data_IF_794165714948
#
_entry.id   IF_794165714948
#
_cell.length_a   1.000
_cell.length_b   1.000
_cell.length_c   1.000
_cell.angle_alpha   90.00
_cell.angle_beta   90.00
_cell.angle_gamma   90.00
#
_symmetry.space_group_name_H-M   'P 1'
#
loop_
_entity.id
_entity.type
_entity.pdbx_description
1 polymer ?
#
# COMPACT_ATOMS: atom_id res chain seq x y z
N UNK A 1 7.14 -6.93 -8.86
CA UNK A 1 6.06 -6.85 -8.11
C UNK A 1 6.33 -8.08 -7.65
N UNK A 2 6.51 -8.42 -6.77
CA UNK A 2 6.51 -9.90 -6.09
C UNK A 2 5.50 -10.22 -5.40
N UNK A 3 4.83 -11.58 -5.23
CA UNK A 3 3.66 -11.64 -4.95
C UNK A 3 3.19 -11.53 -3.35
N UNK A 4 4.25 -11.07 -2.61
CA UNK A 4 4.20 -10.67 -1.25
C UNK A 4 3.72 -9.71 -1.47
N UNK A 5 4.22 -8.31 -2.50
CA UNK A 5 4.06 -6.87 -2.09
C UNK A 5 2.22 -7.08 -2.65
N UNK A 6 2.04 -7.80 -3.91
CA UNK A 6 0.69 -7.57 -4.41
C UNK A 6 -0.37 -8.12 -3.03
N UNK A 7 -0.03 -9.03 -2.19
CA UNK A 7 -0.82 -9.45 -0.92
C UNK A 7 -0.72 -8.15 0.59
N UNK A 8 0.36 -7.87 0.50
CA UNK A 8 0.37 -6.85 1.20
C UNK A 8 -0.51 -5.20 0.77
N UNK A 9 -0.33 -5.34 -0.30
CA UNK A 9 -1.19 -3.73 -1.25
C UNK A 9 -2.55 -4.02 -0.59
N UNK A 10 -2.92 -5.64 -0.59
CA UNK A 10 -5.04 -5.62 -0.19
C UNK A 10 -5.07 -5.75 0.96
N UNK A 11 -4.18 -6.41 1.62
CA UNK A 11 -4.34 -6.38 3.02
C UNK A 11 -4.47 -4.54 3.57
N UNK A 12 -3.61 -3.70 2.83
CA UNK A 12 -3.39 -2.48 3.58
C UNK A 12 -4.88 -1.61 2.73
N UNK A 13 -4.86 -1.97 1.48
CA UNK A 13 -6.34 -1.44 1.29
C UNK A 13 -7.65 -1.62 1.67
N UNK A 14 -7.64 -2.67 1.98
CA UNK A 14 -8.99 -3.57 3.27
C UNK A 14 -8.72 -2.77 4.33
N UNK A 15 -8.20 -3.06 5.31
CA UNK A 15 -7.82 -2.08 6.63
C UNK A 15 -7.84 -0.66 6.24
N UNK A 16 -8.04 0.19 5.53
CA UNK A 16 -8.09 1.21 5.00
C UNK A 16 -9.74 1.45 4.82
N UNK A 17 -10.36 0.86 4.03
CA UNK A 17 -11.73 1.07 4.31
C UNK A 17 -12.41 0.61 5.42
N UNK A 18 -11.84 -0.41 6.30
CA UNK A 18 -12.71 -0.66 7.87
C UNK A 18 -12.16 0.56 8.48
N UNK A 19 -10.94 1.24 8.27
CA UNK A 19 -10.78 2.81 9.33
C UNK A 19 -12.11 3.42 8.71
N UNK A 20 -12.46 3.75 7.58
CA UNK A 20 -13.75 4.68 7.47
C UNK A 20 -15.02 4.15 7.55
N UNK A 21 -15.25 3.25 8.16
CA UNK A 21 -16.10 2.41 8.22
C UNK A 21 -16.98 1.77 7.07
N UNK A 22 -16.51 2.15 6.06
CA UNK A 22 -16.76 1.10 4.82
C UNK A 22 -16.56 -0.53 4.52
N UNK A 23 -17.38 -0.96 3.67
CA UNK A 23 -17.49 -2.76 3.83
C UNK A 23 -16.84 -3.15 2.57
N UNK A 24 -16.83 -1.93 1.62
CA UNK A 24 -16.50 -2.01 0.16
C UNK A 24 -15.38 -1.47 -0.13
N UNK A 25 -14.21 -1.80 -0.89
CA UNK A 25 -12.51 -1.46 -1.00
C UNK A 25 -13.07 -0.30 -2.85
N UNK A 26 -12.46 1.44 -2.07
CA UNK A 26 -12.93 2.37 -3.04
C UNK A 26 -11.77 2.07 -3.51
N UNK A 27 -11.27 2.49 -5.04
CA UNK A 27 -10.20 3.52 -5.48
C UNK A 27 -9.43 3.63 -4.71
N UNK A 28 -10.16 4.69 -4.24
CA UNK A 28 -8.91 5.73 -3.13
C UNK A 28 -7.81 5.06 -2.07
N UNK A 29 -8.67 3.89 -1.94
CA UNK A 29 -8.10 2.82 -0.54
C UNK A 29 -7.04 2.27 -1.13
N UNK A 30 -6.66 1.86 -2.50
CA UNK A 30 -5.31 1.41 -3.24
C UNK A 30 -4.32 2.52 -3.62
N UNK A 31 -4.86 3.67 -3.42
CA UNK A 31 -4.12 4.85 -3.88
C UNK A 31 -3.22 4.97 -3.04
N UNK A 32 -3.77 4.87 -1.76
CA UNK A 32 -3.05 5.05 -0.26
C UNK A 32 -2.07 3.99 0.24
N UNK A 33 -2.97 2.45 -0.48
CA UNK A 33 -2.07 1.47 0.23
C UNK A 33 -0.87 1.40 -0.75
N UNK A 34 -0.83 1.46 -2.27
CA UNK A 34 0.46 2.07 -3.22
C UNK A 34 1.33 3.18 -2.26
N UNK A 35 0.90 4.12 -1.74
CA UNK A 35 2.09 4.53 -1.68
C UNK A 35 2.95 4.18 -0.19
N UNK A 36 2.31 4.00 0.46
CA UNK A 36 2.71 3.12 1.87
C UNK A 36 3.57 2.06 1.63
N UNK A 37 3.07 0.91 0.90
CA UNK A 37 3.50 -0.27 0.69
C UNK A 37 4.91 0.07 -0.48
N UNK A 38 4.91 1.19 -1.52
CA UNK A 38 6.30 1.11 -2.40
C UNK A 38 7.32 1.79 -2.00
N UNK A 39 6.67 3.00 -1.08
CA UNK A 39 7.79 3.77 -0.81
C UNK A 39 8.34 3.27 0.26
N UNK A 40 8.17 2.59 1.23
CA UNK A 40 9.14 1.85 2.36
C UNK A 40 9.89 1.25 1.54
N UNK A 41 10.22 0.61 0.82
CA UNK A 41 11.34 0.01 -0.32
C UNK A 41 12.00 0.53 -1.13
N UNK A 42 11.47 2.20 -1.55
CA UNK A 42 12.37 3.05 -2.27
C UNK A 42 13.54 4.18 -1.06
N UNK A 43 13.53 3.57 0.00
CA UNK A 43 14.37 4.70 1.08
C UNK A 43 16.23 4.37 0.99
N UNK A 44 16.54 3.14 -0.05
CA UNK A 44 17.77 2.81 -0.20
C UNK A 44 17.90 4.68 -0.71
N UNK A 45 18.34 5.82 -0.42
CA UNK A 45 19.29 6.66 -1.14
C UNK A 45 20.33 6.43 -1.79
N UNK A 46 20.39 5.72 -3.25
CA UNK A 46 21.73 5.82 -4.07
C UNK A 46 22.73 7.02 -4.06
N UNK A 47 22.11 7.99 -3.31
CA UNK A 47 22.70 8.93 -3.61
C UNK A 47 24.43 9.49 -2.84
N UNK A 48 24.24 8.24 -1.81
CA UNK A 48 24.94 8.05 -0.60
C UNK A 48 26.23 7.08 -1.01
N UNK A 49 26.35 6.36 -2.58
CA UNK A 49 26.83 5.39 -2.85
C UNK A 49 28.15 5.65 -3.52
#
# INVERSE_FOLDING_TARGET
>A
MNLSDDVDLEDYAGMHAVRENRYVVLTKDFEKAYKNVIKKDQNDFEFYK
#
